data_IF_782917870188
#
_entry.id   IF_782917870188
#
_cell.length_a   1.000
_cell.length_b   1.000
_cell.length_c   1.000
_cell.angle_alpha   90.00
_cell.angle_beta   90.00
_cell.angle_gamma   90.00
#
_symmetry.space_group_name_H-M   'P 1'
#
loop_
_entity.id
_entity.type
_entity.pdbx_description
1 polymer ?
#
# COMPACT_ATOMS: atom_id res chain seq x y z
N UNK A 1 -9.95 -0.66 8.52
CA UNK A 1 -10.40 -2.09 6.92
C UNK A 1 -10.26 -3.52 7.88
N UNK A 2 -11.04 -3.75 8.52
CA UNK A 2 -10.92 -4.90 8.92
C UNK A 2 -12.21 -5.86 8.20
N UNK A 3 -11.49 -7.05 8.06
CA UNK A 3 -11.94 -8.63 7.73
C UNK A 3 -13.25 -9.04 6.64
N UNK A 4 -12.56 -8.76 5.45
CA UNK A 4 -13.30 -10.06 4.11
C UNK A 4 -13.03 -11.34 4.36
N UNK A 5 -14.22 -12.26 4.89
CA UNK A 5 -13.83 -13.78 4.82
C UNK A 5 -14.21 -14.27 3.24
N UNK A 6 -13.30 -14.46 2.34
CA UNK A 6 -14.09 -15.40 0.96
C UNK A 6 -12.51 -16.07 0.88
N UNK A 7 -12.54 -17.17 1.06
CA UNK A 7 -10.99 -17.95 0.78
C UNK A 7 -10.54 -18.51 -0.66
N UNK A 8 -9.66 -18.53 -0.85
CA UNK A 8 -9.21 -19.18 -2.06
C UNK A 8 -7.79 -19.07 -1.30
N UNK A 9 -6.75 -20.26 -1.75
CA UNK A 9 -5.87 -20.75 -0.54
C UNK A 9 -4.44 -20.23 -1.27
N UNK A 10 -3.74 -19.23 -0.29
CA UNK A 10 -2.40 -18.78 -0.80
C UNK A 10 -2.00 -18.25 0.05
N UNK A 11 -0.66 -18.94 0.95
CA UNK A 11 -0.31 -18.46 2.59
C UNK A 11 0.57 -17.07 1.91
N UNK A 12 -0.18 -16.18 3.23
CA UNK A 12 0.33 -14.87 3.47
C UNK A 12 -0.20 -13.39 3.21
N UNK A 13 -0.71 -12.73 4.40
CA UNK A 13 -1.38 -11.48 4.50
C UNK A 13 -0.55 -10.40 3.50
N UNK A 14 -0.96 -10.71 2.17
CA UNK A 14 -0.14 -9.41 1.00
C UNK A 14 -1.11 -8.40 0.94
N UNK A 15 -0.60 -7.22 1.20
CA UNK A 15 -1.43 -5.94 1.02
C UNK A 15 -2.12 -5.64 -0.94
N UNK A 16 -3.48 -5.49 -0.30
CA UNK A 16 -3.54 -4.89 -1.86
C UNK A 16 -4.40 -4.17 -2.49
N UNK A 17 -4.00 -3.90 -3.84
CA UNK A 17 -4.87 -2.62 -4.14
C UNK A 17 -6.27 -2.37 -4.77
N UNK A 18 -6.78 -0.95 -5.04
CA UNK A 18 -8.30 -1.16 -4.91
C UNK A 18 -8.68 -1.80 -5.94
N UNK A 19 -8.30 -2.55 -6.73
CA UNK A 19 -8.83 -3.49 -7.95
C UNK A 19 -9.08 -4.51 -7.63
N UNK A 20 -8.46 -5.11 -5.70
CA UNK A 20 -8.80 -6.12 -5.49
C UNK A 20 -7.54 -7.13 -5.46
N UNK A 21 -6.68 -6.77 -6.53
CA UNK A 21 -5.19 -7.63 -7.30
C UNK A 21 -4.04 -7.13 -5.96
N UNK A 22 -2.43 -7.90 -6.20
CA UNK A 22 -1.58 -7.49 -5.29
C UNK A 22 -1.31 -6.10 -5.59
N UNK A 23 -1.02 -5.47 -4.13
CA UNK A 23 -0.54 -3.95 -4.37
C UNK A 23 1.06 -4.23 -4.79
N UNK A 24 1.13 -3.31 -5.47
CA UNK A 24 2.46 -2.93 -6.59
C UNK A 24 3.29 -1.69 -5.94
N UNK A 25 4.25 -1.96 -6.76
CA UNK A 25 5.62 -1.64 -5.64
C UNK A 25 4.92 -0.12 -6.50
N UNK A 26 4.98 1.51 -5.35
CA UNK A 26 4.78 2.57 -5.28
C UNK A 26 6.47 3.10 -6.34
N UNK A 27 7.07 3.30 -5.62
CA UNK A 27 8.13 4.08 -5.78
C UNK A 27 10.13 3.37 -5.16
N UNK A 28 10.90 2.88 -6.11
CA UNK A 28 12.20 2.66 -5.30
C UNK A 28 13.32 4.10 -5.22
N UNK A 29 12.63 4.59 -6.38
CA UNK A 29 14.15 5.65 -6.28
C UNK A 29 13.40 7.16 -6.88
N UNK A 30 12.90 7.97 -5.87
CA UNK A 30 13.11 7.74 -4.05
C UNK A 30 12.39 6.46 -3.79
N UNK A 31 12.82 6.28 -2.46
CA UNK A 31 12.15 5.14 -1.92
C UNK A 31 11.01 5.35 -1.01
N UNK A 32 9.73 4.94 -1.00
CA UNK A 32 8.85 5.26 -0.47
C UNK A 32 7.99 4.62 0.50
N UNK A 33 6.94 4.69 1.17
CA UNK A 33 6.10 4.15 1.89
C UNK A 33 6.11 4.22 3.28
N UNK A 34 5.63 3.67 4.21
CA UNK A 34 5.57 3.90 5.67
C UNK A 34 7.03 3.05 5.94
N UNK A 35 6.46 1.75 5.83
CA UNK A 35 7.92 0.98 6.17
C UNK A 35 9.13 1.12 5.40
N UNK A 36 9.17 2.12 4.35
CA UNK A 36 10.33 2.51 3.19
C UNK A 36 10.97 1.38 2.91
N UNK A 37 9.67 0.40 1.63
CA UNK A 37 10.18 -0.99 1.22
C UNK A 37 9.52 -0.39 0.07
N UNK A 38 8.69 0.86 -0.26
CA UNK A 38 8.84 1.44 -1.79
C UNK A 38 6.98 0.47 -2.57
N UNK A 39 6.50 0.28 -1.03
CA UNK A 39 4.98 -0.36 -1.49
C UNK A 39 4.03 1.10 -0.18
N UNK A 40 2.91 1.01 -0.99
CA UNK A 40 1.69 1.75 -0.14
C UNK A 40 1.13 1.15 0.71
N UNK A 41 1.70 -0.28 1.44
CA UNK A 41 1.43 -0.54 2.58
C UNK A 41 1.44 -0.28 3.54
N UNK A 42 0.38 -0.89 5.01
CA UNK A 42 -0.18 -0.18 5.97
C UNK A 42 0.14 -0.77 7.06
N UNK A 43 0.36 -0.41 9.24
CA UNK A 43 -0.65 -1.00 9.82
C UNK A 43 -1.48 -0.33 10.57
N UNK A 44 -1.38 -0.64 11.75
CA UNK A 44 -2.50 0.54 12.78
C UNK A 44 -1.03 1.11 13.59
N UNK A 45 -0.06 0.92 13.57
CA UNK A 45 0.72 2.03 13.53
C UNK A 45 1.25 3.20 12.33
N UNK A 46 0.32 3.25 11.38
CA UNK A 46 0.93 4.36 10.44
C UNK A 46 -0.59 4.86 10.22
N UNK A 47 -0.59 5.74 11.41
CA UNK A 47 -1.97 7.06 11.46
C UNK A 47 -2.03 7.48 10.33
N UNK A 48 -0.90 8.07 10.07
CA UNK A 48 -1.30 8.74 8.75
C UNK A 48 -2.06 7.96 7.30
N UNK A 49 -1.99 6.71 7.30
CA UNK A 49 -2.39 5.97 6.30
C UNK A 49 -1.65 6.53 4.66
N UNK A 50 -0.61 6.23 4.78
CA UNK A 50 0.22 6.13 3.92
C UNK A 50 -0.29 5.07 2.69
N UNK A 51 -1.64 4.98 2.39
CA UNK A 51 -1.62 4.23 1.09
C UNK A 51 -2.21 4.69 0.09
N UNK A 52 -1.97 5.88 -0.35
CA UNK A 52 -2.35 6.19 -1.85
C UNK A 52 -0.79 6.33 -2.36
N UNK A 53 -0.83 5.78 -3.56
CA UNK A 53 0.49 5.96 -4.68
C UNK A 53 0.00 7.24 -5.57
N UNK A 54 1.02 8.38 -5.19
CA UNK A 54 0.60 9.45 -6.02
C UNK A 54 1.86 9.73 -6.90
N UNK A 55 1.66 10.59 -8.51
CA UNK A 55 2.62 11.34 -8.93
C UNK A 55 3.04 12.34 -8.18
N UNK A 56 3.66 13.02 -7.70
CA UNK A 56 3.77 14.71 -7.20
C UNK A 56 4.01 15.66 -8.39
N UNK A 57 2.84 16.51 -8.28
CA UNK A 57 3.01 17.59 -8.95
C UNK A 57 3.76 18.81 -8.02
N UNK A 58 4.15 20.33 -9.03
CA UNK A 58 4.34 21.34 -8.19
C UNK A 58 3.46 22.23 -7.65
N UNK A 59 2.05 22.26 -7.96
CA UNK A 59 0.98 22.50 -7.44
C UNK A 59 1.01 21.49 -6.01
N UNK A 60 0.82 20.70 -5.96
CA UNK A 60 0.32 19.37 -4.71
C UNK A 60 1.46 20.29 -3.55
N UNK A 61 2.99 20.58 -4.30
CA UNK A 61 3.92 20.67 -3.06
C UNK A 61 4.00 21.73 -2.13
#
# INVERSE_FOLDING_TARGET
>A
MPRGDSGDGGKNGAARNVLGGRLETCSLRPMTGFFRNGCCDTAADDVGSHTVCIIASEEFL
#
